data_IF_286716288318
#
_entry.id   IF_286716288318
#
_cell.length_a   1.000
_cell.length_b   1.000
_cell.length_c   1.000
_cell.angle_alpha   90.00
_cell.angle_beta   90.00
_cell.angle_gamma   90.00
#
_symmetry.space_group_name_H-M   'P 1'
#
loop_
_entity.id
_entity.type
_entity.pdbx_description
1 polymer ?
#
# COMPACT_ATOMS: atom_id res chain seq x y z
N UNK A 1 -47.02 22.97 -34.36
CA UNK A 1 -45.43 23.30 -35.32
C UNK A 1 -44.66 21.68 -35.78
N UNK A 2 -44.41 21.81 -36.85
CA UNK A 2 -43.58 21.03 -36.97
C UNK A 2 -41.88 21.92 -36.68
N UNK A 3 -41.22 20.84 -35.97
CA UNK A 3 -39.84 21.58 -35.20
C UNK A 3 -39.18 20.70 -37.29
N UNK A 4 -38.19 21.53 -37.53
CA UNK A 4 -37.81 21.00 -38.52
C UNK A 4 -36.46 20.12 -38.00
N UNK A 5 -36.19 19.08 -38.63
CA UNK A 5 -35.39 17.85 -38.27
C UNK A 5 -33.47 18.15 -37.42
N UNK A 6 -33.60 19.65 -38.58
CA UNK A 6 -31.80 20.08 -38.06
C UNK A 6 -32.52 20.70 -36.98
N UNK A 7 -33.16 21.62 -36.23
CA UNK A 7 -32.72 21.94 -34.88
C UNK A 7 -33.11 20.88 -33.49
N UNK A 8 -33.93 19.55 -34.57
CA UNK A 8 -34.29 18.75 -32.95
C UNK A 8 -32.42 17.82 -33.43
N UNK A 9 -32.12 17.80 -34.41
CA UNK A 9 -30.52 17.07 -34.22
C UNK A 9 -29.98 18.20 -33.44
N UNK A 10 -29.59 19.25 -33.70
CA UNK A 10 -28.89 20.28 -33.01
C UNK A 10 -29.28 19.75 -31.14
N UNK A 11 -30.56 19.70 -30.90
CA UNK A 11 -30.88 19.45 -29.44
C UNK A 11 -30.39 18.17 -29.06
N UNK A 12 -30.61 17.23 -29.66
CA UNK A 12 -29.81 15.81 -29.43
C UNK A 12 -28.25 16.66 -29.43
N UNK A 13 -27.84 16.73 -30.44
CA UNK A 13 -26.40 17.43 -30.02
C UNK A 13 -25.40 17.80 -28.46
N UNK A 14 -26.38 18.71 -28.26
CA UNK A 14 -26.54 19.62 -27.37
C UNK A 14 -25.91 18.74 -25.81
N UNK A 15 -27.90 17.87 -26.05
CA UNK A 15 -28.03 17.11 -24.78
C UNK A 15 -26.99 16.47 -25.15
N UNK A 16 -25.99 15.26 -25.74
CA UNK A 16 -25.18 14.86 -25.85
C UNK A 16 -23.95 15.36 -25.13
N UNK A 17 -23.92 16.33 -25.53
CA UNK A 17 -22.53 17.25 -25.12
C UNK A 17 -22.49 17.58 -23.83
N UNK A 18 -23.59 18.20 -23.00
CA UNK A 18 -24.06 17.99 -21.93
C UNK A 18 -24.24 16.73 -20.91
N UNK A 19 -24.94 15.79 -21.34
CA UNK A 19 -24.57 14.11 -20.75
C UNK A 19 -22.89 14.00 -21.02
N UNK A 20 -22.33 13.98 -21.62
CA UNK A 20 -20.64 13.97 -21.69
C UNK A 20 -20.22 14.70 -20.71
N UNK A 21 -20.22 16.26 -20.38
CA UNK A 21 -19.96 16.89 -19.62
C UNK A 21 -20.18 16.91 -18.12
N UNK A 22 -21.60 16.03 -17.95
CA UNK A 22 -21.42 15.40 -16.64
C UNK A 22 -21.09 14.26 -16.16
N UNK A 23 -20.68 13.34 -16.81
CA UNK A 23 -20.15 12.49 -17.11
C UNK A 23 -18.67 12.53 -16.50
N UNK A 24 -17.83 13.35 -17.47
CA UNK A 24 -16.19 13.50 -17.27
C UNK A 24 -16.60 14.52 -15.67
N UNK A 25 -17.22 15.39 -15.30
CA UNK A 25 -17.03 15.60 -14.44
C UNK A 25 -17.40 14.69 -12.77
N UNK A 26 -18.34 14.23 -12.93
CA UNK A 26 -18.73 12.60 -12.37
C UNK A 26 -17.63 11.58 -12.14
N UNK A 27 -17.18 11.14 -13.31
CA UNK A 27 -16.46 10.33 -13.20
C UNK A 27 -15.02 10.66 -13.04
N UNK A 28 -14.39 11.84 -13.36
CA UNK A 28 -13.09 12.09 -12.98
C UNK A 28 -13.29 13.44 -12.21
N UNK A 29 -13.90 13.25 -10.76
CA UNK A 29 -13.66 14.14 -9.93
C UNK A 29 -12.45 15.31 -10.09
N UNK A 30 -12.55 16.39 -10.29
CA UNK A 30 -11.11 16.96 -9.89
C UNK A 30 -11.15 16.78 -8.05
N UNK A 31 -10.17 16.96 -7.72
CA UNK A 31 -9.55 16.26 -6.19
C UNK A 31 -10.03 17.68 -5.34
N UNK A 32 -10.97 17.99 -4.66
CA UNK A 32 -11.56 18.96 -4.25
C UNK A 32 -10.33 19.64 -3.38
N UNK A 33 -9.27 19.14 -2.77
CA UNK A 33 -8.08 19.48 -2.13
C UNK A 33 -6.56 19.37 -2.68
N UNK A 34 -7.06 19.10 -4.35
CA UNK A 34 -5.58 18.78 -5.05
C UNK A 34 -5.13 19.99 -5.36
N UNK A 35 -5.50 20.87 -5.42
CA UNK A 35 -5.37 22.59 -6.20
C UNK A 35 -4.10 23.58 -5.08
N UNK A 36 -4.15 22.61 -3.77
CA UNK A 36 -3.60 23.46 -3.02
C UNK A 36 -1.84 22.54 -2.36
N UNK A 37 -0.66 23.09 -2.68
CA UNK A 37 0.46 22.45 -2.81
C UNK A 37 0.77 22.54 -1.07
N UNK A 38 0.08 23.06 -0.19
CA UNK A 38 0.12 22.68 1.29
C UNK A 38 0.22 21.39 1.83
N UNK A 39 1.44 21.19 2.40
CA UNK A 39 1.54 19.61 3.02
C UNK A 39 1.25 20.38 4.31
N UNK A 40 0.13 19.57 4.80
CA UNK A 40 -0.42 19.27 6.10
C UNK A 40 0.71 19.44 7.59
N UNK A 41 -0.09 20.47 7.88
CA UNK A 41 1.11 21.25 9.53
C UNK A 41 0.49 20.51 10.47
N UNK A 42 1.16 20.38 11.55
CA UNK A 42 0.46 20.27 12.87
C UNK A 42 -1.00 21.12 12.79
N UNK A 43 -1.16 21.68 12.69
CA UNK A 43 -2.40 22.61 13.09
C UNK A 43 -3.67 22.16 12.35
N UNK A 44 -3.32 21.08 10.87
CA UNK A 44 -4.32 20.41 10.56
C UNK A 44 -4.63 19.25 11.05
N UNK A 45 -4.47 19.01 12.18
CA UNK A 45 -4.31 17.33 12.81
C UNK A 45 -6.19 17.12 12.96
N UNK A 46 -6.75 16.78 12.25
CA UNK A 46 -8.18 16.20 12.69
C UNK A 46 -8.70 15.94 14.29
N UNK A 47 -9.90 16.23 14.83
CA UNK A 47 -10.40 16.06 15.75
C UNK A 47 -10.19 14.16 15.86
N UNK A 48 -9.46 13.63 16.95
CA UNK A 48 -9.20 12.62 17.25
C UNK A 48 -10.65 12.06 17.67
N UNK A 49 -11.06 10.64 16.64
CA UNK A 49 -12.39 10.31 16.77
C UNK A 49 -12.64 9.94 18.69
N UNK A 50 -14.09 10.37 18.55
CA UNK A 50 -15.02 10.86 19.67
C UNK A 50 -15.13 9.11 20.63
N UNK A 51 -14.11 8.96 20.90
CA UNK A 51 -13.82 7.74 22.01
C UNK A 51 -13.82 8.12 23.38
N UNK A 52 -13.22 9.54 23.56
CA UNK A 52 -12.60 9.80 24.57
C UNK A 52 -12.77 11.31 24.96
N UNK A 53 -12.54 11.86 25.69
CA UNK A 53 -12.53 13.35 26.05
C UNK A 53 -11.59 13.98 25.16
N UNK A 54 -11.98 15.55 24.23
CA UNK A 54 -11.00 16.08 23.69
C UNK A 54 -10.00 16.54 24.29
N UNK A 55 -8.35 15.77 23.96
CA UNK A 55 -7.41 16.04 24.19
C UNK A 55 -7.15 17.01 24.54
N UNK A 56 -6.92 17.38 26.11
CA UNK A 56 -6.54 18.87 26.72
C UNK A 56 -5.21 19.18 26.11
N UNK A 57 -4.50 18.56 25.21
CA UNK A 57 -3.10 19.16 24.96
C UNK A 57 -3.26 19.51 23.37
N UNK A 58 -2.59 20.15 22.87
CA UNK A 58 -1.80 20.63 21.75
C UNK A 58 -0.70 20.38 20.96
N UNK A 59 0.27 19.10 21.86
CA UNK A 59 1.28 18.59 21.81
C UNK A 59 0.97 17.27 21.59
N UNK A 60 1.57 16.44 20.25
CA UNK A 60 1.79 15.66 19.39
C UNK A 60 1.95 14.56 21.08
N UNK A 61 1.52 13.21 20.69
CA UNK A 61 2.43 12.01 21.41
C UNK A 61 3.25 12.07 21.09
N UNK A 62 3.87 11.25 22.36
CA UNK A 62 5.47 10.95 21.85
C UNK A 62 5.69 9.76 21.01
N UNK A 63 6.13 9.12 19.83
CA UNK A 63 5.97 8.09 18.53
C UNK A 63 6.05 7.24 19.75
N UNK A 64 5.01 5.86 19.53
CA UNK A 64 4.55 5.02 20.49
C UNK A 64 6.01 3.63 19.81
N UNK A 65 6.28 4.11 18.12
CA UNK A 65 7.72 3.64 18.06
C UNK A 65 8.55 3.96 17.33
N UNK A 66 9.77 3.73 17.43
CA UNK A 66 11.23 3.92 16.97
C UNK A 66 11.26 3.35 15.51
N UNK A 67 11.01 2.26 15.30
CA UNK A 67 11.48 1.59 14.18
C UNK A 67 10.21 0.97 13.68
N UNK A 68 9.74 1.19 12.35
CA UNK A 68 8.44 0.67 11.41
C UNK A 68 9.38 0.09 10.25
N UNK A 69 8.52 -1.48 10.10
CA UNK A 69 8.99 -1.74 8.81
C UNK A 69 7.84 -2.12 8.16
N UNK A 70 7.35 -2.11 7.08
CA UNK A 70 6.45 -2.30 6.22
C UNK A 70 6.70 -2.77 4.83
N UNK A 71 6.49 -4.42 5.16
CA UNK A 71 6.20 -5.48 4.01
C UNK A 71 5.19 -5.69 3.06
N UNK A 72 5.07 -4.73 2.11
CA UNK A 72 3.79 -4.80 1.18
C UNK A 72 4.18 -5.37 0.16
N UNK A 73 3.49 -6.91 0.00
CA UNK A 73 3.25 -7.77 -1.03
C UNK A 73 2.30 -7.75 -2.11
N UNK A 74 2.94 -7.43 -3.28
CA UNK A 74 1.91 -7.02 -4.43
C UNK A 74 0.50 -8.28 -4.71
N UNK A 75 -0.66 -7.63 -5.08
CA UNK A 75 -2.10 -8.60 -5.18
C UNK A 75 -1.60 -9.53 -4.45
N UNK A 76 -1.44 -9.17 -2.81
CA UNK A 76 -1.75 -10.40 -1.37
C UNK A 76 -3.17 -10.31 -1.17
N UNK A 77 -4.07 -11.44 -1.42
CA UNK A 77 -5.53 -11.50 -1.48
C UNK A 77 -5.46 -11.59 0.28
N UNK A 78 -7.02 -11.21 0.64
CA UNK A 78 -6.93 -11.50 2.57
C UNK A 78 -6.70 -13.34 2.84
N UNK A 79 -7.48 -13.91 1.88
CA UNK A 79 -7.75 -15.18 1.98
C UNK A 79 -6.86 -15.72 2.47
N UNK A 80 -5.38 -15.82 1.67
CA UNK A 80 -4.62 -15.92 1.45
C UNK A 80 -3.67 -16.29 3.66
N UNK A 81 -4.14 -15.44 3.70
CA UNK A 81 -3.76 -15.26 5.52
C UNK A 81 -4.73 -15.40 6.28
N UNK A 82 -6.38 -15.24 6.04
CA UNK A 82 -7.12 -15.02 6.54
C UNK A 82 -8.11 -16.28 6.63
N UNK A 83 -8.03 -16.95 4.99
CA UNK A 83 -8.93 -17.74 4.85
C UNK A 83 -8.81 -19.22 5.04
N UNK A 84 -9.40 -20.28 5.37
CA UNK A 84 -9.26 -21.68 5.36
C UNK A 84 -7.53 -22.12 5.44
N UNK A 85 -6.71 -21.93 4.50
CA UNK A 85 -5.87 -22.40 3.88
C UNK A 85 -4.64 -21.27 3.96
N UNK A 86 -5.16 -20.39 5.00
CA UNK A 86 -4.13 -19.39 5.76
C UNK A 86 -2.61 -20.23 6.47
N UNK A 87 -3.12 -21.23 7.12
CA UNK A 87 -2.31 -21.99 7.82
C UNK A 87 -0.83 -22.83 6.65
N UNK A 88 -1.65 -23.19 5.60
CA UNK A 88 -0.79 -23.54 4.43
C UNK A 88 0.07 -22.80 3.79
N UNK A 89 -0.24 -21.63 3.11
CA UNK A 89 0.13 -20.41 2.72
C UNK A 89 1.14 -20.11 3.48
N UNK A 90 0.58 -19.40 4.80
CA UNK A 90 1.84 -18.44 5.71
C UNK A 90 1.22 -18.53 7.25
N UNK A 91 1.59 -20.06 7.37
CA UNK A 91 1.89 -20.72 8.33
C UNK A 91 1.74 -19.62 10.22
N UNK A 92 3.46 -19.05 9.84
CA UNK A 92 3.79 -17.99 10.93
C UNK A 92 3.01 -17.05 11.06
N UNK A 93 3.06 -16.07 10.14
CA UNK A 93 1.96 -14.92 9.92
C UNK A 93 0.32 -15.75 10.59
N UNK A 94 -0.05 -16.90 10.18
CA UNK A 94 -1.32 -17.02 10.74
C UNK A 94 -1.72 -17.33 11.94
N UNK A 95 -0.45 -17.74 12.35
CA UNK A 95 -0.24 -17.92 13.78
C UNK A 95 -0.26 -16.83 14.92
N UNK A 96 0.64 -15.47 14.22
CA UNK A 96 0.75 -14.69 14.99
C UNK A 96 -0.79 -13.95 15.49
N UNK A 97 -1.45 -13.79 14.45
CA UNK A 97 -2.97 -13.37 14.08
C UNK A 97 -3.65 -14.23 15.04
N UNK A 98 -3.63 -15.60 14.99
CA UNK A 98 -4.83 -16.50 16.00
C UNK A 98 -4.01 -16.45 17.63
N UNK A 99 -3.11 -16.00 18.00
CA UNK A 99 -2.81 -16.44 19.23
C UNK A 99 -2.95 -14.26 19.87
N UNK A 100 -3.49 -13.98 18.82
CA UNK A 100 -3.78 -11.99 19.70
C UNK A 100 -2.51 -11.87 19.31
N UNK A 101 -1.65 -11.75 19.09
CA UNK A 101 -0.17 -10.61 19.13
C UNK A 101 -0.21 -10.11 18.33
N UNK A 102 -1.02 -10.23 17.58
CA UNK A 102 -1.37 -8.41 16.12
C UNK A 102 -2.55 -7.92 16.25
N UNK A 103 -2.79 -6.85 15.56
CA UNK A 103 -3.87 -6.13 15.68
C UNK A 103 -4.16 -6.51 13.60
N UNK A 104 -5.39 -7.29 13.58
CA UNK A 104 -5.22 -7.34 12.04
C UNK A 104 -6.84 -7.01 11.49
N UNK A 105 -6.57 -6.90 10.19
CA UNK A 105 -7.70 -6.41 9.56
C UNK A 105 -7.84 -6.54 8.24
N UNK A 106 -8.62 -6.59 7.33
CA UNK A 106 -9.30 -6.91 6.15
C UNK A 106 -9.39 -5.34 5.26
N UNK A 107 -8.67 -4.85 4.67
CA UNK A 107 -7.81 -3.55 4.05
C UNK A 107 -9.07 -3.56 2.71
N UNK A 108 -9.70 -2.72 2.42
CA UNK A 108 -10.51 -2.53 0.99
C UNK A 108 -9.41 -1.41 0.18
N UNK A 109 -8.89 -1.94 -0.81
CA UNK A 109 -8.28 -1.49 -1.93
C UNK A 109 -9.14 -1.55 -2.76
N UNK A 110 -9.53 0.50 -2.41
CA UNK A 110 -11.07 0.73 -3.56
C UNK A 110 -10.08 0.77 -5.41
N UNK A 111 -11.38 0.53 -6.23
CA UNK A 111 -10.47 0.96 -7.49
C UNK A 111 -10.30 1.73 -7.80
N UNK A 112 -9.03 1.51 -9.18
CA UNK A 112 -8.72 0.69 -9.68
C UNK A 112 -7.28 -0.01 -8.84
N UNK A 113 -7.67 -1.51 -8.68
CA UNK A 113 -6.38 -2.56 -8.24
C UNK A 113 -5.47 -2.53 -8.80
N UNK A 114 -4.76 -1.45 -8.96
CA UNK A 114 -3.38 -1.65 -9.86
C UNK A 114 -2.41 -0.59 -8.89
N UNK A 115 -1.28 -1.15 -9.22
CA UNK A 115 -0.01 -0.79 -7.98
C UNK A 115 0.28 0.58 -7.39
N UNK A 116 0.27 1.28 -8.55
CA UNK A 116 1.28 2.76 -8.69
C UNK A 116 0.03 3.43 -8.20
N UNK A 117 -1.04 3.45 -8.68
CA UNK A 117 -2.63 4.57 -7.55
C UNK A 117 -2.65 3.77 -6.15
N UNK A 118 -2.38 2.12 -6.28
CA UNK A 118 -2.56 1.68 -4.62
C UNK A 118 -1.37 2.72 -3.82
N UNK A 119 -0.17 2.60 -4.06
CA UNK A 119 0.90 3.37 -3.34
C UNK A 119 0.40 4.57 -2.99
N UNK A 120 -0.25 5.59 -3.81
CA UNK A 120 -0.39 6.61 -3.56
C UNK A 120 -1.21 6.62 -2.88
N UNK A 121 -2.40 5.56 -3.13
CA UNK A 121 -3.59 6.05 -2.00
C UNK A 121 -2.99 5.07 -0.31
N UNK A 122 -1.88 4.30 -0.42
CA UNK A 122 -1.52 3.80 1.34
C UNK A 122 -0.66 4.59 1.73
N UNK A 123 0.11 6.27 1.10
CA UNK A 123 0.88 6.83 1.47
C UNK A 123 0.20 8.41 1.75
N UNK A 124 -1.31 8.76 0.82
CA UNK A 124 -1.77 10.14 0.77
C UNK A 124 -3.04 9.57 1.50
N UNK A 125 -3.14 8.81 1.48
CA UNK A 125 -4.79 8.03 2.51
C UNK A 125 -5.90 8.67 1.56
N UNK A 126 -5.85 9.05 0.28
CA UNK A 126 -6.80 9.41 -0.42
C UNK A 126 -7.56 8.24 -1.23
N UNK A 127 -8.89 8.33 -1.63
CA UNK A 127 -9.34 7.57 -2.54
C UNK A 127 -8.78 7.77 -4.31
N UNK A 128 -8.18 7.06 -4.83
CA UNK A 128 -7.39 6.99 -6.10
C UNK A 128 -8.51 7.31 -7.77
N UNK A 129 -8.54 8.13 -8.84
CA UNK A 129 -8.73 8.39 -9.80
C UNK A 129 -8.57 7.71 -10.70
N UNK A 130 -9.18 7.20 -11.55
CA UNK A 130 -8.98 6.78 -13.03
C UNK A 130 -8.05 7.52 -13.82
N UNK A 131 -7.96 9.23 -13.66
CA UNK A 131 -7.31 10.03 -13.94
C UNK A 131 -5.91 9.99 -13.50
N UNK A 132 -5.39 9.48 -12.44
CA UNK A 132 -4.23 9.29 -11.47
C UNK A 132 -3.30 8.02 -12.86
N UNK A 133 -3.82 7.36 -13.22
CA UNK A 133 -3.64 6.33 -14.07
C UNK A 133 -3.09 7.16 -15.44
N UNK A 134 -3.88 7.86 -15.83
CA UNK A 134 -3.18 8.64 -17.37
C UNK A 134 -2.70 9.83 -16.80
N UNK A 135 -2.47 10.93 -15.42
CA UNK A 135 -1.70 11.33 -15.54
C UNK A 135 -0.10 11.39 -15.17
N UNK A 136 -0.03 9.95 -14.43
CA UNK A 136 1.33 9.71 -14.48
C UNK A 136 2.43 9.00 -15.41
N UNK A 137 1.69 9.04 -16.98
CA UNK A 137 2.65 8.67 -17.73
C UNK A 137 3.66 9.90 -17.61
N UNK A 138 3.64 10.90 -17.86
CA UNK A 138 4.55 11.96 -18.12
C UNK A 138 4.95 12.55 -16.52
N UNK A 139 4.94 12.56 -15.79
CA UNK A 139 5.73 12.65 -14.34
C UNK A 139 5.35 12.39 -13.39
N UNK A 140 6.05 10.93 -13.12
CA UNK A 140 5.83 10.06 -11.74
C UNK A 140 5.59 10.88 -10.64
N UNK A 141 6.62 11.76 -10.40
CA UNK A 141 7.11 12.83 -8.67
C UNK A 141 5.36 12.65 -8.28
N UNK A 142 5.28 12.13 -6.69
CA UNK A 142 4.26 12.75 -5.86
C UNK A 142 3.91 13.89 -5.41
N UNK A 143 3.38 14.79 -5.79
CA UNK A 143 3.64 16.43 -5.42
C UNK A 143 2.58 16.35 -3.81
N UNK A 144 2.02 15.47 -4.02
CA UNK A 144 0.37 15.61 -2.80
C UNK A 144 1.15 15.67 -1.66
N UNK A 145 0.62 16.11 -0.60
CA UNK A 145 1.20 15.62 0.98
C UNK A 145 1.05 14.02 1.48
N UNK A 146 1.80 13.15 2.07
CA UNK A 146 1.90 11.97 2.25
C UNK A 146 2.84 11.42 3.00
N UNK A 147 2.33 10.71 3.62
CA UNK A 147 3.27 10.25 4.69
C UNK A 147 5.20 9.73 4.61
N UNK A 148 5.34 9.56 3.37
CA UNK A 148 6.89 9.53 3.16
C UNK A 148 7.66 11.09 2.85
N UNK A 149 6.84 12.17 2.33
CA UNK A 149 7.21 13.53 2.52
C UNK A 149 7.26 13.60 4.40
N UNK A 150 6.04 13.50 4.88
CA UNK A 150 6.09 13.83 6.14
C UNK A 150 7.52 13.21 7.07
N UNK A 151 7.08 11.82 6.72
CA UNK A 151 8.88 11.16 6.98
C UNK A 151 10.00 11.72 7.18
N UNK A 152 10.10 12.27 5.75
CA UNK A 152 11.29 12.95 5.73
C UNK A 152 11.49 13.83 6.02
N UNK A 153 10.23 15.15 6.39
CA UNK A 153 10.68 16.53 6.74
C UNK A 153 10.60 16.38 8.42
N UNK A 154 10.16 15.54 9.01
CA UNK A 154 10.40 14.92 10.38
C UNK A 154 11.70 14.34 10.66
N UNK A 155 12.82 14.29 9.55
CA UNK A 155 14.00 14.11 9.93
C UNK A 155 14.14 12.26 9.81
N UNK A 156 13.39 11.51 8.94
CA UNK A 156 13.55 10.19 9.46
C UNK A 156 14.30 9.63 8.45
N UNK A 157 15.17 8.70 8.84
CA UNK A 157 15.70 8.18 8.20
C UNK A 157 15.14 7.09 7.21
N UNK A 158 15.22 7.12 5.83
CA UNK A 158 13.97 5.57 5.42
C UNK A 158 14.64 5.07 4.42
N UNK A 159 14.57 4.01 4.32
CA UNK A 159 15.44 2.96 3.21
C UNK A 159 14.26 2.05 2.56
N UNK A 160 14.47 2.09 0.98
CA UNK A 160 13.48 1.07 0.09
C UNK A 160 14.16 -0.19 -0.94
N UNK A 161 13.57 -1.04 -0.43
CA UNK A 161 13.86 -1.85 -1.49
C UNK A 161 12.61 -2.71 -1.94
N UNK A 162 12.27 -2.72 -3.50
CA UNK A 162 11.30 -3.03 -4.26
C UNK A 162 10.75 -2.45 -5.30
N UNK A 163 9.67 -2.40 -5.67
CA UNK A 163 9.48 -2.12 -7.20
C UNK A 163 9.86 -0.81 -7.44
N UNK A 164 10.38 -0.04 -8.49
CA UNK A 164 11.24 1.20 -9.34
C UNK A 164 9.88 2.59 -8.95
N UNK A 165 8.66 2.15 -9.11
CA UNK A 165 7.71 3.02 -9.04
C UNK A 165 7.48 3.67 -7.65
N UNK A 166 8.22 3.16 -6.30
CA UNK A 166 8.29 3.69 -5.41
C UNK A 166 9.64 4.82 -5.40
N UNK A 167 10.38 4.61 -6.24
CA UNK A 167 12.04 5.39 -6.77
C UNK A 167 11.58 6.75 -7.38
N UNK A 168 10.55 6.41 -7.92
CA UNK A 168 10.17 7.74 -9.33
C UNK A 168 8.62 8.45 -8.80
N UNK A 169 8.16 8.15 -7.72
CA UNK A 169 6.83 8.92 -7.08
C UNK A 169 7.62 8.98 -5.43
N UNK A 170 9.12 8.90 -5.14
CA UNK A 170 9.28 9.75 -4.00
C UNK A 170 10.99 10.01 -4.29
N UNK A 171 11.08 10.53 -5.04
CA UNK A 171 12.49 11.25 -5.52
C UNK A 171 13.55 11.69 -4.30
N UNK A 172 14.27 11.25 -4.21
CA UNK A 172 15.54 12.05 -3.02
C UNK A 172 14.61 11.50 -1.84
N UNK A 173 13.49 11.06 -0.94
CA UNK A 173 13.23 10.70 0.03
C UNK A 173 13.89 9.86 0.78
N UNK A 174 14.29 8.70 0.58
CA UNK A 174 15.13 7.53 1.37
C UNK A 174 16.67 7.75 0.65
N UNK A 175 17.22 7.50 2.29
CA UNK A 175 18.35 7.35 2.52
C UNK A 175 19.57 6.85 1.77
N UNK A 176 18.71 5.44 1.89
CA UNK A 176 19.42 4.26 0.69
C UNK A 176 18.22 3.88 -0.01
N UNK A 177 18.29 3.18 -1.29
CA UNK A 177 17.25 2.37 -2.17
C UNK A 177 17.36 1.77 -3.36
N UNK A 178 17.05 1.04 -3.30
CA UNK A 178 17.34 0.03 -4.47
C UNK A 178 16.48 -0.28 -5.57
N UNK A 179 15.86 -0.07 -6.47
CA UNK A 179 14.67 -0.01 -7.27
C UNK A 179 14.65 -1.43 -8.27
N UNK A 180 13.89 -2.20 -8.09
CA UNK A 180 13.77 -3.56 -8.42
C UNK A 180 12.85 -3.29 -10.14
N UNK A 181 12.68 -3.76 -11.36
CA UNK A 181 11.96 -3.39 -12.58
C UNK A 181 11.48 -4.25 -12.94
N UNK A 182 9.68 -4.22 -12.84
CA UNK A 182 8.86 -5.41 -13.00
C UNK A 182 8.40 -5.47 -14.15
N UNK A 183 8.88 -4.94 -15.47
CA UNK A 183 8.56 -4.95 -16.46
C UNK A 183 8.68 -6.61 -17.06
N UNK A 184 9.14 -7.68 -16.39
CA UNK A 184 8.94 -8.74 -16.90
C UNK A 184 8.19 -9.93 -16.17
N UNK A 185 7.04 -9.93 -16.49
CA UNK A 185 6.23 -10.59 -15.33
C UNK A 185 6.79 -12.38 -15.33
N UNK A 186 7.23 -13.05 -16.45
CA UNK A 186 7.49 -14.10 -16.21
C UNK A 186 8.68 -14.50 -15.11
N UNK A 187 9.06 -13.23 -14.73
CA UNK A 187 10.18 -13.52 -13.42
C UNK A 187 9.87 -13.23 -11.88
N UNK A 188 9.17 -14.23 -11.74
CA UNK A 188 8.74 -14.19 -9.50
C UNK A 188 9.42 -14.62 -8.69
N UNK A 189 10.69 -14.70 -8.94
CA UNK A 189 12.09 -15.31 -8.11
C UNK A 189 12.58 -14.44 -8.18
N UNK A 190 13.62 -13.69 -9.21
CA UNK A 190 14.69 -12.63 -9.22
C UNK A 190 14.03 -11.05 -9.01
N UNK A 191 13.14 -10.53 -9.46
CA UNK A 191 12.77 -9.71 -8.49
C UNK A 191 12.33 -9.65 -7.00
N UNK A 192 12.03 -10.40 -6.72
CA UNK A 192 11.48 -11.10 -5.23
C UNK A 192 13.41 -11.05 -4.02
N UNK A 193 14.26 -11.74 -5.01
CA UNK A 193 15.45 -11.91 -4.68
C UNK A 193 16.23 -10.59 -4.14
N UNK A 194 15.89 -9.51 -5.73
CA UNK A 194 16.41 -8.42 -5.79
C UNK A 194 16.08 -7.26 -4.27
N UNK A 195 14.78 -7.54 -4.06
CA UNK A 195 14.39 -7.24 -3.10
C UNK A 195 14.96 -7.18 -1.56
N UNK A 196 15.20 -9.23 -1.56
CA UNK A 196 15.76 -9.39 -0.05
C UNK A 196 17.77 -9.42 -0.12
N UNK A 197 18.35 -9.37 -1.46
CA UNK A 197 19.54 -8.99 -1.39
C UNK A 197 19.94 -8.28 -0.16
N UNK A 198 19.67 -7.10 0.22
CA UNK A 198 20.45 -6.40 1.28
C UNK A 198 19.35 -6.32 2.48
N UNK A 199 18.34 -7.16 2.65
CA UNK A 199 17.45 -7.05 3.76
C UNK A 199 18.43 -7.79 5.05
N UNK A 200 19.30 -8.34 5.13
CA UNK A 200 19.85 -9.28 6.08
C UNK A 200 20.97 -8.06 6.83
N UNK A 201 21.73 -7.62 6.16
CA UNK A 201 22.63 -5.95 6.43
C UNK A 201 22.14 -5.23 6.83
N UNK A 202 20.75 -4.85 6.04
CA UNK A 202 20.02 -3.54 6.76
C UNK A 202 19.45 -4.08 8.22
N UNK A 203 18.92 -5.22 8.29
CA UNK A 203 18.35 -5.50 9.90
C UNK A 203 19.13 -5.52 10.48
N UNK A 204 20.53 -5.95 10.30
CA UNK A 204 21.60 -5.29 11.74
C UNK A 204 21.95 -3.70 12.31
N UNK A 205 21.82 -3.13 11.09
CA UNK A 205 22.43 -1.53 11.16
C UNK A 205 21.10 -1.14 12.06
N UNK A 206 21.34 0.16 12.93
CA UNK A 206 20.55 1.04 13.33
C UNK A 206 20.49 2.52 13.18
N UNK A 207 21.45 2.71 11.69
CA UNK A 207 21.16 3.72 10.61
C UNK A 207 19.74 4.49 10.36
N UNK A 208 18.94 3.65 10.69
CA UNK A 208 17.54 4.09 9.89
C UNK A 208 16.48 3.72 10.79
N UNK A 209 14.93 4.35 10.26
CA UNK A 209 14.27 4.58 11.59
C UNK A 209 12.60 4.23 10.51
N UNK A 210 12.52 3.98 9.49
CA UNK A 210 11.96 3.02 8.30
C UNK A 210 12.50 2.02 7.31
N UNK A 211 11.47 0.99 7.45
CA UNK A 211 12.59 0.07 6.40
C UNK A 211 11.18 -0.03 5.31
N UNK A 212 10.93 0.12 4.26
CA UNK A 212 10.27 -0.32 3.24
C UNK A 212 10.61 -1.33 2.03
N UNK A 213 9.49 -2.53 2.13
CA UNK A 213 9.84 -3.34 1.45
C UNK A 213 8.96 -3.73 0.34
N UNK A 214 8.66 -4.00 -0.74
CA UNK A 214 7.46 -3.94 -1.94
C UNK A 214 7.76 -5.36 -2.55
N UNK A 215 7.70 -6.66 -2.58
CA UNK A 215 7.64 -7.71 -3.23
C UNK A 215 6.59 -8.30 -4.26
N UNK A 216 6.79 -8.47 -5.37
CA UNK A 216 6.45 -8.28 -6.85
C UNK A 216 6.01 -9.91 -7.02
N UNK A 217 6.50 -10.83 -6.91
CA UNK A 217 6.66 -12.39 -7.09
C UNK A 217 5.26 -12.71 -7.31
N UNK A 218 4.45 -12.63 -6.13
CA UNK A 218 3.19 -13.06 -6.01
C UNK A 218 2.65 -12.55 -7.11
N UNK A 219 2.15 -11.17 -7.45
CA UNK A 219 1.44 -10.58 -8.70
C UNK A 219 1.57 -11.20 -10.24
N UNK A 220 3.15 -11.33 -9.94
CA UNK A 220 3.53 -12.23 -11.05
C UNK A 220 3.49 -13.43 -11.39
N UNK A 221 3.12 -14.12 -10.41
CA UNK A 221 2.64 -16.14 -10.65
C UNK A 221 1.15 -15.70 -10.82
N UNK A 222 0.12 -14.29 -9.85
CA UNK A 222 -0.89 -14.17 -10.67
C UNK A 222 -1.18 -14.02 -12.15
N UNK A 223 -0.55 -13.10 -12.59
CA UNK A 223 -0.67 -12.88 -14.06
C UNK A 223 -0.43 -14.43 -14.87
N UNK A 224 0.59 -15.04 -14.48
CA UNK A 224 1.28 -16.22 -15.44
C UNK A 224 0.02 -17.36 -15.06
N UNK A 225 -0.93 -17.07 -14.34
CA UNK A 225 -1.40 -18.90 -13.52
C UNK A 225 -2.02 -19.07 -12.83
N UNK A 226 -2.93 -17.54 -12.19
CA UNK A 226 -3.98 -17.54 -11.53
C UNK A 226 -3.48 -17.70 -9.94
N UNK A 227 -4.68 -17.47 -8.79
CA UNK A 227 -4.51 -17.69 -7.63
C UNK A 227 -4.47 -18.92 -6.82
N UNK A 228 -5.05 -20.09 -8.14
CA UNK A 228 -4.70 -21.46 -7.70
C UNK A 228 -3.84 -22.41 -8.15
N UNK A 229 -2.85 -21.57 -8.69
CA UNK A 229 -1.58 -22.57 -9.20
C UNK A 229 -1.26 -22.97 -7.79
N UNK A 230 0.15 -24.19 -8.76
CA UNK A 230 0.88 -24.68 -7.64
C UNK A 230 2.07 -23.61 -7.05
N UNK A 231 2.28 -22.57 -7.69
CA UNK A 231 3.62 -21.77 -7.53
C UNK A 231 3.12 -20.74 -6.39
N UNK A 232 2.07 -20.75 -6.26
CA UNK A 232 1.31 -20.06 -4.76
C UNK A 232 1.65 -20.15 -3.88
N UNK A 233 1.56 -21.70 -3.24
CA UNK A 233 1.87 -21.76 -1.98
C UNK A 233 3.45 -21.34 -1.75
N UNK A 234 4.15 -22.01 -2.72
CA UNK A 234 5.47 -21.96 -2.16
C UNK A 234 6.07 -20.29 -2.25
N UNK A 235 5.15 -19.50 -3.01
CA UNK A 235 5.60 -17.98 -3.27
C UNK A 235 4.87 -17.10 -1.57
N UNK A 236 4.00 -18.07 -1.04
CA UNK A 236 3.30 -17.38 -0.06
C UNK A 236 4.30 -17.62 1.55
N UNK A 237 4.86 -18.77 0.99
CA UNK A 237 5.45 -19.57 2.53
C UNK A 237 7.08 -18.70 2.29
N UNK A 238 7.03 -18.34 0.83
CA UNK A 238 8.64 -17.65 1.03
C UNK A 238 8.42 -16.31 1.86
N UNK A 239 7.33 -15.08 1.51
CA UNK A 239 6.67 -14.32 2.01
C UNK A 239 6.35 -14.39 3.57
N UNK A 240 5.77 -15.55 4.25
CA UNK A 240 5.79 -16.18 5.18
C UNK A 240 7.53 -16.09 6.45
N UNK A 241 8.34 -16.59 5.53
CA UNK A 241 9.31 -17.29 6.03
C UNK A 241 10.55 -15.58 5.71
N UNK A 242 10.31 -14.44 5.25
CA UNK A 242 10.69 -13.21 5.25
C UNK A 242 10.39 -12.42 6.48
N UNK A 243 8.81 -12.60 6.67
CA UNK A 243 8.16 -11.82 7.40
C UNK A 243 8.82 -12.64 8.70
N UNK A 244 8.78 -13.90 9.26
CA UNK A 244 9.38 -14.04 10.12
C UNK A 244 11.24 -13.66 10.51
N UNK A 245 11.76 -13.66 9.46
CA UNK A 245 12.99 -13.15 9.69
C UNK A 245 13.29 -11.79 10.15
N UNK A 246 12.30 -11.27 9.28
CA UNK A 246 12.22 -9.35 10.06
C UNK A 246 11.70 -9.48 10.97
N UNK A 247 10.86 -9.83 11.40
CA UNK A 247 10.19 -10.57 13.72
C UNK A 247 10.99 -10.65 13.95
N UNK A 248 11.53 -12.28 13.77
CA UNK A 248 12.91 -12.30 14.54
C UNK A 248 13.97 -11.07 14.77
N UNK A 249 14.48 -10.46 13.89
CA UNK A 249 15.32 -9.56 13.70
C UNK A 249 14.75 -8.27 14.66
N UNK A 250 13.69 -8.24 14.76
CA UNK A 250 13.20 -7.09 15.51
C UNK A 250 12.96 -6.87 16.76
N UNK A 251 12.42 -8.44 17.15
CA UNK A 251 12.56 -8.97 18.64
C UNK A 251 13.69 -8.94 19.08
N UNK A 252 15.37 -9.80 18.43
CA UNK A 252 16.69 -9.46 19.13
C UNK A 252 16.82 -7.62 19.13
N UNK A 253 16.49 -7.45 18.40
CA UNK A 253 17.08 -5.63 18.79
C UNK A 253 16.36 -5.23 20.32
N UNK A 254 14.84 -5.22 19.79
CA UNK A 254 14.17 -5.10 21.15
C UNK A 254 14.65 -5.81 22.54
N UNK A 255 15.59 -6.67 22.50
CA UNK A 255 15.55 -7.35 24.11
C UNK A 255 17.12 -6.59 24.35
N UNK A 256 17.81 -6.03 23.12
CA UNK A 256 18.92 -5.63 23.25
C UNK A 256 18.47 -3.92 24.03
N UNK A 257 17.52 -3.58 23.88
CA UNK A 257 17.12 -2.51 24.59
C UNK A 257 16.59 -1.42 24.13
N UNK A 258 16.22 -1.86 22.44
CA UNK A 258 15.72 -0.75 21.29
C UNK A 258 14.57 -0.49 21.64
N UNK A 259 13.79 0.52 21.38
CA UNK A 259 12.46 0.73 21.53
C UNK A 259 11.73 -0.04 21.34
N UNK A 260 10.05 -0.35 21.40
CA UNK A 260 9.28 -0.52 20.23
C UNK A 260 9.01 -0.16 18.80
N UNK A 261 9.30 -1.21 17.83
CA UNK A 261 9.20 -1.66 16.44
C UNK A 261 7.41 -2.15 16.35
N UNK A 262 7.25 -1.27 15.38
CA UNK A 262 6.10 -1.78 14.50
C UNK A 262 6.25 -2.52 13.06
N UNK A 263 6.06 -3.86 12.95
CA UNK A 263 6.05 -4.28 11.62
C UNK A 263 4.52 -4.72 10.73
N UNK A 264 4.49 -4.15 9.60
CA UNK A 264 3.59 -3.76 9.10
C UNK A 264 3.41 -4.47 7.60
N UNK A 265 2.64 -6.02 7.61
CA UNK A 265 2.61 -6.78 6.54
C UNK A 265 1.18 -6.06 5.94
N UNK A 266 0.95 -5.67 4.61
CA UNK A 266 -0.09 -5.63 3.74
C UNK A 266 0.28 -6.24 2.51
N UNK A 267 -1.08 -5.98 1.82
CA UNK A 267 -1.22 -6.09 0.12
C UNK A 267 -1.49 -4.56 -0.62
N UNK A 268 -1.02 -4.00 -1.20
CA UNK A 268 -1.73 -2.97 -2.13
C UNK A 268 -2.80 -3.06 -2.67
N UNK A 269 -3.25 -4.05 -3.65
CA UNK A 269 -4.31 -5.03 -3.72
C UNK A 269 -3.76 -6.37 -3.59
N UNK A 270 -5.18 -7.33 -3.90
CA UNK A 270 -5.46 -8.64 -4.17
C UNK A 270 -5.48 -9.13 -5.91
N UNK A 271 -5.96 -10.42 -6.30
CA UNK A 271 -6.37 -10.39 -7.35
C UNK A 271 -7.43 -11.23 -7.86
N UNK A 272 -8.24 -11.26 -9.03
CA UNK A 272 -9.00 -12.17 -9.53
C UNK A 272 -9.20 -13.57 -9.48
N UNK A 273 -10.01 -13.88 -9.85
CA UNK A 273 -9.62 -15.42 -9.75
C UNK A 273 -9.03 -16.20 -11.05
N UNK A 274 -8.79 -15.40 -12.40
CA UNK A 274 -7.34 -15.82 -13.06
C UNK A 274 -6.68 -14.49 -13.26
N UNK A 275 -6.53 -14.08 -11.79
CA UNK A 275 -5.26 -13.69 -11.78
C UNK A 275 -4.46 -11.88 -12.19
N UNK A 276 -5.41 -11.88 -12.29
CA UNK A 276 -5.83 -10.39 -13.21
C UNK A 276 -6.25 -9.29 -12.04
N UNK A 277 -5.88 -7.95 -12.08
CA UNK A 277 -6.19 -6.87 -11.28
C UNK A 277 -6.57 -5.49 -11.94
N UNK A 278 -7.07 -4.74 -11.57
CA UNK A 278 -7.77 -3.21 -11.84
C UNK A 278 -9.21 -3.05 -11.56
N UNK A 279 -9.86 -4.07 -11.97
CA UNK A 279 -11.38 -4.38 -11.04
C UNK A 279 -11.77 -3.97 -9.98
N UNK A 280 -12.73 -4.43 -9.32
CA UNK A 280 -13.40 -4.57 -7.92
C UNK A 280 -14.21 -5.73 -7.76
N UNK A 281 -13.64 -6.83 -8.02
CA UNK A 281 -14.15 -8.19 -7.11
C UNK A 281 -13.48 -7.94 -6.02
N UNK A 282 -14.41 -8.96 -5.18
CA UNK A 282 -14.08 -9.13 -3.40
C UNK A 282 -12.43 -9.38 -3.27
N UNK A 283 -12.14 -10.51 -4.45
CA UNK A 283 -10.99 -10.55 -4.01
C UNK A 283 -9.42 -9.77 -4.61
N UNK A 284 -10.04 -8.91 -5.36
CA UNK A 284 -9.18 -7.62 -5.92
C UNK A 284 -8.84 -6.60 -5.30
N UNK A 285 -10.29 -6.67 -4.46
CA UNK A 285 -9.93 -5.33 -3.31
C UNK A 285 -9.90 -5.59 -1.68
N UNK A 286 -10.05 -7.03 -1.37
CA UNK A 286 -9.55 -7.75 0.13
C UNK A 286 -8.37 -7.50 0.29
N UNK A 287 -7.17 -7.05 1.09
CA UNK A 287 -6.06 -7.46 1.68
C UNK A 287 -5.78 -7.78 2.79
N UNK A 288 -4.88 -8.60 3.41
CA UNK A 288 -4.63 -8.63 4.52
C UNK A 288 -3.73 -6.81 5.42
N UNK A 289 -4.31 -6.70 6.28
CA UNK A 289 -3.80 -5.72 7.03
C UNK A 289 -3.27 -6.39 8.36
N UNK A 290 -1.87 -6.09 8.67
CA UNK A 290 -1.38 -7.25 10.05
C UNK A 290 -0.37 -6.33 10.13
N UNK A 291 -0.54 -6.05 11.50
CA UNK A 291 0.06 -4.90 12.69
C UNK A 291 1.08 -6.16 13.99
N UNK A 292 2.40 -6.40 14.07
CA UNK A 292 3.03 -6.45 14.82
C UNK A 292 3.80 -6.00 15.63
N UNK A 293 3.48 -5.92 16.83
CA UNK A 293 4.41 -4.89 17.65
C UNK A 293 4.11 -5.05 19.31
N UNK A 294 5.39 -5.20 20.14
CA UNK A 294 5.41 -5.64 21.65
C UNK A 294 4.32 -5.06 22.48
N UNK A 295 4.06 -3.47 21.67
CA UNK A 295 3.24 -2.28 22.10
C UNK A 295 2.09 -2.35 22.48
N UNK A 296 1.76 -3.94 21.56
CA UNK A 296 -0.19 -4.46 21.58
C UNK A 296 -0.26 -5.01 22.47
N UNK A 297 -1.10 -4.56 23.73
CA UNK A 297 -1.25 -5.16 24.83
C UNK A 297 -2.03 -6.67 24.99
N UNK A 298 -2.05 -7.54 25.42
CA UNK A 298 -3.55 -8.49 25.24
C UNK A 298 -4.49 -7.62 26.00
N UNK A 299 -5.55 -7.38 25.98
CA UNK A 299 -6.42 -7.41 26.49
C UNK A 299 -6.86 -8.71 27.51
#
# INVERSE_FOLDING_TARGET
MKVRSSVFASFILILEGIGVALFLRGFFPVPLKSSISSKNKLSDLPVEPLTGSSPNSSRLPQPLFKRVVIMLVDALREDFVFGPNGRMYMPYTRHLVERGSSYSFVAKARPPTVTMPRIKALTTGTIPGFIDVVMNLNSPALLEDNLIWQAKAAGKRMVFYGDDTWVRLFPKHFMEHDGTTSFFVSDYTEVDNNVTRHLDSTLKRDDWDILILHYLGLDHIGHISGPHSSLIQPKLMEMDDILKKIHSALISKEAEGSLPYLLVLCGDHGMSETGSHGGSSEPEINTPLVLLSPAFKRK
#
